data_IF_651856385277
#
_entry.id   IF_651856385277
#
_cell.length_a   1.000
_cell.length_b   1.000
_cell.length_c   1.000
_cell.angle_alpha   90.00
_cell.angle_beta   90.00
_cell.angle_gamma   90.00
#
_symmetry.space_group_name_H-M   'P 1'
#
loop_
_entity.id
_entity.type
_entity.pdbx_description
1 polymer ?
#
# COMPACT_ATOMS: atom_id res chain seq x y z
N UNK A 1 -30.01 -41.51 -31.83
CA UNK A 1 -30.27 -40.52 -32.71
C UNK A 1 -28.84 -39.41 -32.06
N UNK A 2 -27.78 -39.38 -32.69
CA UNK A 2 -26.73 -38.54 -32.30
C UNK A 2 -26.65 -37.36 -33.05
N UNK A 3 -26.33 -36.13 -32.50
CA UNK A 3 -25.99 -35.25 -33.16
C UNK A 3 -24.73 -34.64 -33.41
N UNK A 4 -24.60 -35.17 -34.48
CA UNK A 4 -22.89 -34.39 -35.34
C UNK A 4 -22.62 -32.84 -35.10
N UNK A 5 -21.53 -32.23 -34.19
CA UNK A 5 -21.14 -31.32 -34.23
C UNK A 5 -20.20 -31.34 -34.96
N UNK A 6 -20.20 -30.02 -35.69
CA UNK A 6 -19.14 -29.21 -36.64
C UNK A 6 -18.44 -28.76 -36.02
N UNK A 7 -16.75 -28.50 -37.07
CA UNK A 7 -15.52 -28.16 -36.35
C UNK A 7 -15.28 -26.99 -36.48
N UNK A 8 -15.21 -26.11 -35.44
CA UNK A 8 -14.61 -25.09 -35.41
C UNK A 8 -13.01 -24.93 -36.02
N UNK A 9 -12.59 -24.26 -37.14
CA UNK A 9 -11.35 -23.83 -37.33
C UNK A 9 -10.77 -23.01 -36.29
N UNK A 10 -9.91 -23.30 -35.85
CA UNK A 10 -8.37 -22.90 -34.48
C UNK A 10 -7.82 -22.09 -35.87
N UNK A 11 -7.48 -20.54 -35.18
CA UNK A 11 -6.37 -20.02 -35.98
C UNK A 11 -5.12 -20.29 -34.96
N UNK A 12 -4.18 -20.20 -35.37
CA UNK A 12 -2.96 -20.55 -34.85
C UNK A 12 -2.05 -19.40 -35.00
N UNK A 13 -1.23 -18.84 -33.68
CA UNK A 13 -1.25 -17.71 -33.41
C UNK A 13 0.56 -17.81 -33.05
N UNK A 14 1.19 -18.99 -33.75
CA UNK A 14 2.19 -19.36 -32.98
C UNK A 14 3.26 -19.11 -33.96
N UNK A 15 3.21 -18.19 -34.95
CA UNK A 15 4.07 -17.34 -36.21
C UNK A 15 4.73 -16.21 -36.17
N UNK A 16 4.20 -15.13 -35.32
CA UNK A 16 4.91 -14.08 -34.75
C UNK A 16 5.71 -13.27 -34.09
N UNK A 17 5.76 -14.00 -33.32
CA UNK A 17 6.45 -13.91 -31.83
C UNK A 17 8.00 -14.59 -31.93
N UNK A 18 8.88 -14.89 -33.46
CA UNK A 18 9.71 -15.46 -33.55
C UNK A 18 11.18 -14.75 -34.18
N UNK A 19 10.52 -13.23 -34.64
CA UNK A 19 11.78 -12.71 -35.63
C UNK A 19 12.12 -11.00 -35.00
N UNK A 20 11.30 -10.58 -34.33
CA UNK A 20 11.38 -9.02 -33.87
C UNK A 20 12.46 -9.10 -32.85
N UNK A 21 13.15 -9.54 -32.09
CA UNK A 21 13.57 -9.34 -31.22
C UNK A 21 15.30 -9.55 -31.43
N UNK A 22 15.85 -9.84 -32.26
CA UNK A 22 17.42 -9.54 -32.91
C UNK A 22 18.22 -8.44 -33.28
N UNK A 23 16.97 -7.75 -33.15
CA UNK A 23 17.56 -6.53 -34.60
C UNK A 23 17.36 -5.15 -33.52
N UNK A 24 17.24 -4.88 -32.59
CA UNK A 24 17.18 -3.60 -31.62
C UNK A 24 18.84 -4.32 -30.51
N UNK A 25 19.36 -4.57 -30.75
CA UNK A 25 21.35 -4.90 -29.89
C UNK A 25 22.19 -4.81 -30.52
N UNK A 26 22.16 -4.49 -32.11
CA UNK A 26 23.21 -3.97 -32.76
C UNK A 26 23.48 -2.39 -33.41
N UNK A 27 22.46 -1.48 -32.69
CA UNK A 27 22.55 0.04 -33.05
C UNK A 27 22.92 0.70 -32.18
N UNK A 28 23.38 -0.07 -30.86
CA UNK A 28 23.61 0.82 -29.61
C UNK A 28 25.05 0.85 -29.49
N UNK A 29 26.00 0.09 -30.18
CA UNK A 29 27.26 0.20 -30.25
C UNK A 29 28.32 0.93 -31.05
N UNK A 30 27.32 1.44 -32.01
CA UNK A 30 27.76 2.16 -33.52
C UNK A 30 28.21 3.76 -33.09
N UNK A 31 27.48 4.26 -31.89
CA UNK A 31 27.49 5.57 -31.47
C UNK A 31 28.87 5.98 -30.66
N UNK A 32 29.85 5.38 -30.69
CA UNK A 32 31.09 5.33 -29.26
C UNK A 32 32.28 5.76 -29.95
N UNK A 33 32.53 6.46 -31.30
CA UNK A 33 33.74 6.60 -31.75
C UNK A 33 33.30 7.53 -33.18
N UNK A 34 34.35 8.62 -33.23
CA UNK A 34 34.77 9.61 -34.09
C UNK A 34 33.91 10.91 -34.06
N UNK A 35 34.27 11.73 -33.28
CA UNK A 35 35.33 12.65 -33.65
C UNK A 35 35.92 13.61 -33.00
N UNK A 36 37.18 13.53 -32.64
CA UNK A 36 38.16 14.83 -31.68
C UNK A 36 38.51 15.12 -32.82
N UNK A 37 39.67 16.31 -33.25
CA UNK A 37 40.67 17.26 -34.13
C UNK A 37 40.23 17.93 -35.42
N UNK A 38 40.24 19.26 -35.71
CA UNK A 38 41.69 19.72 -35.22
C UNK A 38 40.75 21.38 -36.14
N UNK A 39 41.00 22.63 -35.36
CA UNK A 39 42.16 23.36 -36.47
C UNK A 39 41.62 24.73 -36.82
N UNK A 40 42.14 25.94 -35.74
CA UNK A 40 42.89 27.27 -36.11
C UNK A 40 42.52 28.03 -37.38
N UNK A 41 41.85 29.27 -37.16
CA UNK A 41 42.82 30.59 -37.87
C UNK A 41 42.42 30.98 -39.20
N UNK A 42 42.42 32.07 -39.98
CA UNK A 42 42.58 32.86 -41.23
C UNK A 42 41.91 34.20 -41.33
N UNK A 43 42.40 35.20 -40.99
CA UNK A 43 41.83 36.58 -40.50
C UNK A 43 41.52 37.73 -41.88
N UNK A 44 40.57 38.32 -41.95
CA UNK A 44 40.71 39.84 -42.62
C UNK A 44 39.46 41.02 -42.17
N UNK A 45 40.22 41.98 -41.84
CA UNK A 45 39.21 42.90 -41.43
C UNK A 45 38.95 44.49 -42.78
N UNK A 46 38.42 45.23 -42.94
CA UNK A 46 37.93 46.11 -41.73
C UNK A 46 36.63 47.02 -42.04
N UNK A 47 36.42 47.84 -41.11
CA UNK A 47 36.18 49.34 -40.97
C UNK A 47 35.47 49.67 -39.40
N UNK A 48 35.82 50.95 -39.01
CA UNK A 48 35.47 51.13 -37.59
C UNK A 48 34.09 52.26 -37.45
N UNK A 49 33.00 52.19 -36.78
CA UNK A 49 32.00 53.14 -36.13
C UNK A 49 32.01 52.93 -34.77
N UNK A 50 31.70 53.92 -33.58
CA UNK A 50 31.85 55.04 -32.91
C UNK A 50 31.72 54.16 -31.20
N UNK A 51 32.77 54.48 -30.38
CA UNK A 51 32.81 53.80 -29.16
C UNK A 51 31.93 55.28 -28.41
N UNK A 52 30.79 53.46 -27.78
CA UNK A 52 30.03 54.29 -26.78
C UNK A 52 30.48 54.05 -25.05
N UNK A 53 30.38 54.96 -24.48
CA UNK A 53 30.97 54.64 -22.87
C UNK A 53 30.77 53.43 -22.44
N UNK A 54 31.29 52.74 -21.27
CA UNK A 54 31.01 51.47 -20.58
C UNK A 54 30.77 52.31 -19.14
N UNK A 55 29.05 52.24 -18.84
CA UNK A 55 28.27 51.91 -17.78
C UNK A 55 28.82 51.08 -16.60
N UNK A 56 29.35 50.95 -15.55
CA UNK A 56 29.70 49.99 -14.95
C UNK A 56 27.96 48.98 -14.50
N UNK A 57 28.21 47.91 -14.75
CA UNK A 57 27.33 46.75 -14.42
C UNK A 57 26.88 46.65 -12.93
N UNK A 58 25.71 46.70 -12.68
CA UNK A 58 25.77 46.29 -11.44
C UNK A 58 26.05 45.23 -10.69
N UNK A 59 26.27 44.69 -9.57
CA UNK A 59 26.31 43.56 -8.72
C UNK A 59 25.12 42.63 -8.53
N UNK A 60 24.80 41.68 -8.71
CA UNK A 60 24.03 40.54 -8.24
C UNK A 60 23.82 40.86 -7.23
N UNK A 61 22.10 41.29 -6.74
CA UNK A 61 21.96 41.30 -5.09
C UNK A 61 21.82 39.39 -4.65
N UNK A 62 21.78 39.19 -3.44
CA UNK A 62 21.85 37.83 -3.00
C UNK A 62 20.35 37.13 -3.20
N UNK A 63 20.64 36.26 -3.90
CA UNK A 63 19.17 35.68 -4.08
C UNK A 63 18.69 35.14 -2.50
N UNK A 64 17.57 35.72 -1.57
CA UNK A 64 17.05 35.34 -0.85
C UNK A 64 16.30 33.57 -1.18
N UNK A 65 16.69 32.78 -0.54
CA UNK A 65 16.05 31.24 -0.63
C UNK A 65 15.02 31.59 -0.17
N UNK A 66 13.86 30.89 -0.82
CA UNK A 66 12.20 31.07 -0.17
C UNK A 66 12.37 30.63 1.25
N UNK A 67 11.71 30.89 2.35
CA UNK A 67 11.50 30.22 3.35
C UNK A 67 10.45 29.15 3.56
N UNK A 68 10.78 27.83 3.66
CA UNK A 68 9.97 26.85 3.76
C UNK A 68 8.51 27.11 3.82
N UNK A 69 7.52 27.08 3.19
CA UNK A 69 6.15 27.03 4.01
C UNK A 69 5.88 25.88 4.99
N UNK A 70 5.34 26.42 5.92
CA UNK A 70 4.73 25.52 6.79
C UNK A 70 4.40 24.03 6.33
N UNK A 71 4.61 22.89 6.94
CA UNK A 71 4.33 21.44 6.46
C UNK A 71 2.95 21.26 6.89
N UNK A 72 1.53 21.09 6.56
CA UNK A 72 0.55 21.01 7.42
C UNK A 72 0.56 19.66 8.40
N UNK A 73 0.28 20.36 9.38
CA UNK A 73 0.50 19.27 10.51
C UNK A 73 -0.70 17.99 10.00
N UNK A 74 -0.37 16.58 10.00
CA UNK A 74 -1.24 15.26 9.20
C UNK A 74 -2.04 15.18 10.31
N UNK A 75 -2.04 15.46 11.85
CA UNK A 75 -3.42 15.22 12.96
C UNK A 75 -4.24 16.09 12.82
N UNK A 76 -4.08 17.25 11.87
CA UNK A 76 -5.50 18.02 11.65
C UNK A 76 -5.80 17.62 10.09
N UNK A 77 -5.85 16.72 9.41
CA UNK A 77 -6.18 16.52 8.35
C UNK A 77 -7.33 15.66 8.39
N UNK A 78 -8.59 15.92 8.19
CA UNK A 78 -9.92 15.34 8.55
C UNK A 78 -10.31 14.10 7.83
N UNK A 79 -8.91 13.14 6.72
CA UNK A 79 -9.02 12.14 6.01
C UNK A 79 -8.54 10.94 6.79
N UNK A 80 -8.26 11.42 8.02
CA UNK A 80 -7.63 10.74 8.80
C UNK A 80 -9.29 9.83 10.57
N UNK A 81 -10.19 11.13 10.39
CA UNK A 81 -10.71 11.11 11.59
C UNK A 81 -12.49 11.26 11.14
N UNK A 82 -12.50 11.61 9.71
CA UNK A 82 -13.82 11.24 9.01
C UNK A 82 -14.15 9.70 9.05
N UNK A 83 -15.47 9.61 9.36
CA UNK A 83 -15.71 7.97 9.65
C UNK A 83 -16.30 7.76 7.84
N UNK A 84 -16.26 8.46 6.93
CA UNK A 84 -16.68 7.88 6.03
C UNK A 84 -15.54 7.45 4.96
N UNK A 85 -14.10 8.26 5.43
CA UNK A 85 -13.07 8.03 4.84
C UNK A 85 -12.36 6.32 4.76
N UNK A 86 -11.33 5.94 3.98
CA UNK A 86 -11.13 5.09 3.70
C UNK A 86 -9.35 5.31 4.26
N UNK A 87 -9.28 6.15 5.19
CA UNK A 87 -7.69 6.64 5.79
C UNK A 87 -8.29 6.53 7.39
N UNK A 88 -9.18 6.54 7.41
CA UNK A 88 -9.66 6.77 9.12
C UNK A 88 -8.79 5.73 9.84
N UNK A 89 -7.91 6.24 10.82
CA UNK A 89 -7.13 5.88 12.01
C UNK A 89 -7.58 5.36 12.83
N UNK A 90 -7.20 3.94 12.92
CA UNK A 90 -7.58 3.62 14.64
C UNK A 90 -6.14 2.28 15.13
N UNK A 91 -5.78 3.31 15.79
CA UNK A 91 -4.16 2.62 16.62
C UNK A 91 -4.73 3.03 17.97
N UNK A 92 -3.56 3.01 18.84
CA UNK A 92 -3.14 2.70 20.62
C UNK A 92 -3.26 4.45 20.75
N UNK A 93 -3.05 5.08 19.90
CA UNK A 93 -3.27 6.77 20.02
C UNK A 93 -4.35 7.54 19.12
N UNK A 94 -5.20 6.81 18.48
CA UNK A 94 -6.65 7.53 18.14
C UNK A 94 -7.60 6.63 18.21
N UNK A 95 -8.35 6.58 19.39
CA UNK A 95 -10.12 6.12 19.25
C UNK A 95 -10.80 6.75 18.37
N UNK A 96 -11.68 6.11 17.66
CA UNK A 96 -12.73 5.91 17.24
C UNK A 96 -13.74 6.46 17.96
N UNK A 97 -14.96 7.62 17.51
CA UNK A 97 -15.80 7.61 18.30
C UNK A 97 -16.65 6.79 18.84
N UNK A 98 -17.12 7.02 19.76
CA UNK A 98 -17.88 5.94 20.79
C UNK A 98 -19.04 5.22 20.02
N UNK A 99 -18.98 4.34 19.80
CA UNK A 99 -20.10 3.39 19.11
C UNK A 99 -20.45 3.49 17.38
N UNK A 100 -19.38 4.04 17.50
CA UNK A 100 -19.16 3.71 15.85
C UNK A 100 -19.20 2.60 14.71
N UNK A 101 -20.33 2.37 14.08
CA UNK A 101 -20.29 1.35 13.15
C UNK A 101 -20.44 1.97 11.59
N UNK A 102 -19.54 1.30 11.10
CA UNK A 102 -19.51 1.70 9.07
C UNK A 102 -21.15 1.81 8.75
N UNK A 103 -21.99 2.19 7.84
CA UNK A 103 -23.12 2.48 7.69
C UNK A 103 -23.17 1.43 6.51
N UNK A 104 -21.96 1.15 5.85
CA UNK A 104 -21.53 0.26 4.62
C UNK A 104 -21.13 -0.53 4.52
N UNK A 105 -21.41 -1.65 5.68
CA UNK A 105 -20.92 -2.82 5.73
C UNK A 105 -22.08 -3.92 5.01
N UNK A 106 -20.80 -4.88 4.33
CA UNK A 106 -21.21 -6.26 3.75
C UNK A 106 -20.74 -7.07 3.91
N UNK A 107 -21.09 -8.21 2.99
CA UNK A 107 -20.41 -9.98 3.18
C UNK A 107 -19.79 -9.58 1.90
N UNK A 108 -18.62 -9.90 2.03
CA UNK A 108 -17.65 -10.25 0.72
C UNK A 108 -18.00 -11.85 0.51
N UNK A 109 -17.88 -11.56 -1.20
CA UNK A 109 -18.40 -13.06 -1.65
C UNK A 109 -17.09 -14.23 -1.72
N UNK A 110 -16.33 -14.34 -0.42
CA UNK A 110 -15.09 -15.22 -0.50
C UNK A 110 -15.29 -16.19 0.51
N UNK A 111 -14.34 -17.11 0.64
CA UNK A 111 -14.13 -18.13 1.30
C UNK A 111 -13.54 -17.73 3.25
N UNK A 112 -14.23 -18.26 3.79
CA UNK A 112 -14.54 -17.52 5.36
C UNK A 112 -14.10 -18.82 6.01
N UNK A 113 -12.86 -18.79 7.01
CA UNK A 113 -13.60 -19.53 8.25
C UNK A 113 -14.71 -19.36 9.03
N UNK A 114 -15.44 -18.81 9.53
CA UNK A 114 -16.38 -18.71 10.17
C UNK A 114 -17.54 -17.69 9.28
N UNK A 115 -19.23 -18.19 8.55
CA UNK A 115 -19.30 -17.11 7.93
C UNK A 115 -20.35 -16.38 8.12
N UNK A 116 -19.79 -15.08 8.83
CA UNK A 116 -20.69 -14.25 9.35
C UNK A 116 -19.57 -12.69 9.47
N UNK A 117 -18.45 -12.86 8.58
CA UNK A 117 -17.59 -11.35 8.56
C UNK A 117 -17.98 -10.55 7.23
N UNK A 118 -18.47 -9.14 8.08
CA UNK A 118 -18.12 -7.94 7.02
C UNK A 118 -16.96 -7.36 6.78
N UNK A 119 -16.97 -6.50 6.08
CA UNK A 119 -16.07 -5.52 5.90
C UNK A 119 -17.06 -3.97 4.99
N UNK A 120 -16.14 -3.16 4.98
CA UNK A 120 -17.20 -1.73 4.16
C UNK A 120 -16.82 -2.49 2.96
N UNK A 121 -18.13 -1.76 2.07
CA UNK A 121 -18.64 -2.26 0.81
C UNK A 121 -17.53 -2.46 -0.42
N UNK A 122 -16.73 -1.26 -0.61
CA UNK A 122 -15.83 -0.94 -1.26
C UNK A 122 -14.39 -2.14 -1.05
N UNK A 123 -14.35 -2.16 0.50
CA UNK A 123 -13.36 -2.96 0.62
C UNK A 123 -13.65 -4.49 0.39
N UNK A 124 -15.05 -4.95 0.72
CA UNK A 124 -15.07 -6.10 0.62
C UNK A 124 -15.43 -6.42 -1.09
N UNK A 125 -15.81 -5.57 -1.80
CA UNK A 125 -15.58 -5.91 -3.14
C UNK A 125 -14.49 -6.17 -3.43
N UNK A 126 -13.04 -5.02 -3.54
CA UNK A 126 -11.46 -5.13 -3.13
C UNK A 126 -11.13 -6.45 -3.04
N UNK A 127 -11.57 -6.72 -1.89
CA UNK A 127 -11.10 -8.24 -1.43
C UNK A 127 -11.24 -9.56 -2.40
N UNK A 128 -13.02 -9.08 -2.90
CA UNK A 128 -13.38 -10.88 -3.65
C UNK A 128 -12.18 -10.52 -5.16
N UNK A 129 -11.89 -9.26 -5.42
CA UNK A 129 -10.79 -8.97 -6.55
C UNK A 129 -9.96 -9.84 -6.37
N UNK A 130 -9.30 -9.12 -4.98
CA UNK A 130 -8.07 -10.01 -4.82
C UNK A 130 -7.94 -11.35 -4.66
N UNK A 131 -9.26 -11.97 -4.03
CA UNK A 131 -9.27 -13.54 -3.78
C UNK A 131 -9.42 -14.06 -5.37
N UNK A 132 -10.00 -13.41 -6.27
CA UNK A 132 -10.25 -13.87 -7.12
C UNK A 132 -8.54 -14.07 -8.21
N UNK A 133 -8.05 -13.18 -7.90
CA UNK A 133 -6.46 -12.99 -8.35
C UNK A 133 -5.76 -13.80 -7.65
N UNK A 134 -5.64 -13.93 -6.36
CA UNK A 134 -4.76 -15.36 -5.93
C UNK A 134 -5.32 -16.73 -6.12
N UNK A 135 -6.56 -17.02 -6.70
CA UNK A 135 -6.69 -18.20 -7.12
C UNK A 135 -6.50 -18.65 -8.56
N UNK A 136 -6.14 -17.87 -9.51
CA UNK A 136 -5.77 -17.79 -10.95
C UNK A 136 -4.18 -18.22 -10.58
N UNK A 137 -3.58 -17.90 -9.48
CA UNK A 137 -2.15 -18.19 -9.28
C UNK A 137 -2.24 -19.88 -8.46
N UNK A 138 -3.58 -20.43 -8.51
CA UNK A 138 -3.73 -21.18 -7.34
C UNK A 138 -3.35 -21.04 -5.63
N UNK A 139 -3.95 -19.68 -5.57
CA UNK A 139 -3.33 -19.46 -3.78
C UNK A 139 -4.53 -18.93 -3.81
N UNK A 140 -5.58 -20.05 -2.40
CA UNK A 140 -6.42 -20.14 -1.69
C UNK A 140 -6.45 -19.30 -0.18
N UNK A 141 -7.00 -18.05 -0.47
CA UNK A 141 -6.81 -16.96 0.52
C UNK A 141 -8.21 -17.65 1.26
N UNK A 142 -8.03 -17.45 2.44
CA UNK A 142 -9.20 -17.67 3.78
C UNK A 142 -9.77 -16.24 4.49
N UNK A 143 -10.64 -15.55 4.81
CA UNK A 143 -11.18 -14.50 5.37
C UNK A 143 -11.23 -15.12 6.84
N UNK A 144 -10.63 -15.28 7.67
CA UNK A 144 -10.07 -15.49 9.30
C UNK A 144 -10.97 -14.52 10.09
N UNK A 145 -11.13 -13.19 10.03
CA UNK A 145 -11.49 -12.18 10.50
C UNK A 145 -11.46 -11.17 9.98
N UNK A 146 -13.16 -9.96 10.34
CA UNK A 146 -13.46 -8.90 9.02
C UNK A 146 -14.12 -7.86 10.66
N UNK A 147 -15.39 -7.07 10.44
CA UNK A 147 -15.62 -6.03 11.26
C UNK A 147 -16.00 -6.74 12.58
N UNK A 148 -15.46 -6.06 13.13
CA UNK A 148 -15.72 -6.06 15.08
C UNK A 148 -16.06 -5.08 15.65
N UNK A 149 -17.45 -5.02 16.13
CA UNK A 149 -17.43 -3.85 16.56
C UNK A 149 -17.52 -3.72 18.18
N UNK A 150 -17.02 -2.09 18.92
CA UNK A 150 -16.63 -1.99 20.14
C UNK A 150 -17.17 -2.98 20.80
N UNK A 151 -18.56 -3.47 20.92
CA UNK A 151 -19.00 -4.01 22.13
C UNK A 151 -18.22 -5.24 22.07
N UNK A 152 -18.26 -6.30 20.92
CA UNK A 152 -17.10 -7.66 20.60
C UNK A 152 -15.98 -7.13 20.85
N UNK A 153 -15.13 -5.96 20.64
CA UNK A 153 -13.96 -5.91 21.08
C UNK A 153 -13.94 -5.82 22.31
N UNK A 154 -14.61 -5.16 23.34
CA UNK A 154 -15.08 -4.93 24.80
C UNK A 154 -14.77 -6.29 25.56
N UNK A 155 -15.40 -7.54 25.17
CA UNK A 155 -16.12 -8.66 25.22
C UNK A 155 -14.38 -9.10 25.71
N UNK A 156 -13.61 -9.47 24.01
CA UNK A 156 -12.30 -9.88 23.77
C UNK A 156 -11.33 -9.40 24.60
N UNK A 157 -11.41 -7.78 25.02
CA UNK A 157 -10.26 -7.31 25.73
C UNK A 157 -10.41 -7.43 27.44
N UNK A 158 -11.72 -7.83 27.93
CA UNK A 158 -12.11 -7.74 29.61
C UNK A 158 -11.93 -9.50 29.36
N UNK A 159 -11.84 -10.14 28.21
CA UNK A 159 -11.25 -11.35 28.82
C UNK A 159 -9.76 -11.81 28.99
N UNK A 160 -9.09 -11.15 27.86
CA UNK A 160 -7.42 -11.62 27.82
C UNK A 160 -7.41 -10.57 29.68
N UNK A 161 -7.82 -8.86 29.87
CA UNK A 161 -7.31 -8.78 31.10
C UNK A 161 -7.97 -9.53 32.35
N UNK A 162 -9.01 -10.43 32.30
CA UNK A 162 -9.07 -11.73 33.22
C UNK A 162 -8.09 -13.06 33.23
N UNK A 163 -7.73 -13.15 32.44
CA UNK A 163 -6.73 -14.09 31.98
C UNK A 163 -4.89 -13.60 32.71
N UNK A 164 -4.77 -12.52 32.31
CA UNK A 164 -3.44 -12.22 32.15
C UNK A 164 -3.33 -10.57 32.82
N UNK A 165 -4.07 -10.00 33.13
CA UNK A 165 -3.99 -8.49 33.21
C UNK A 165 -3.56 -7.67 32.30
N UNK A 166 -4.13 -6.26 32.91
CA UNK A 166 -4.02 -5.33 31.50
C UNK A 166 -2.71 -5.00 30.91
N UNK A 167 -2.03 -5.01 31.31
CA UNK A 167 -0.53 -5.30 30.58
C UNK A 167 -0.61 -6.17 29.58
N UNK A 168 -0.65 -7.49 29.61
CA UNK A 168 -0.89 -8.68 29.07
C UNK A 168 -1.72 -8.43 27.52
N UNK A 169 -3.02 -7.59 28.18
CA UNK A 169 -4.48 -7.35 27.27
C UNK A 169 -3.84 -6.82 26.42
N UNK A 170 -3.40 -5.71 26.64
CA UNK A 170 -2.68 -4.19 26.06
C UNK A 170 -1.41 -4.45 24.95
N UNK A 171 -0.45 -5.93 24.99
CA UNK A 171 0.03 -6.52 24.21
C UNK A 171 -0.21 -7.59 22.89
N UNK A 172 -1.64 -7.92 23.10
CA UNK A 172 -2.37 -9.39 22.51
C UNK A 172 -3.25 -8.30 21.66
N UNK A 173 -4.20 -7.41 22.20
CA UNK A 173 -5.13 -6.63 21.97
C UNK A 173 -5.75 -5.36 22.04
N UNK A 174 -6.86 -4.71 20.90
CA UNK A 174 -6.99 -3.27 21.26
C UNK A 174 -7.88 -3.53 21.89
N UNK A 175 -7.87 -1.95 22.57
CA UNK A 175 -8.92 -1.86 23.86
C UNK A 175 -10.32 -1.16 22.73
N UNK A 176 -10.96 -0.89 23.31
CA UNK A 176 -12.54 -1.06 22.68
C UNK A 176 -12.32 0.44 22.11
N UNK A 177 -12.71 0.24 20.85
CA UNK A 177 -12.60 2.02 20.23
C UNK A 177 -11.06 1.97 19.58
N UNK A 178 -10.32 1.29 19.90
CA UNK A 178 -8.60 1.33 19.12
C UNK A 178 -8.57 0.35 18.18
N UNK A 179 -9.60 -0.80 17.78
CA UNK A 179 -9.33 -2.04 17.37
C UNK A 179 -9.39 -1.31 15.44
N UNK A 180 -8.09 -1.74 14.78
CA UNK A 180 -8.29 -1.15 12.78
C UNK A 180 -9.75 -1.86 12.33
N UNK A 181 -10.04 -3.43 13.39
CA UNK A 181 -11.23 -4.01 12.48
C UNK A 181 -12.81 -3.08 12.86
N UNK A 182 -12.41 -2.61 13.78
CA UNK A 182 -14.18 -1.71 14.06
C UNK A 182 -14.22 -0.23 12.96
N UNK A 183 -12.83 -0.05 12.17
CA UNK A 183 -13.24 0.38 10.61
C UNK A 183 -14.00 -0.19 9.67
N UNK A 184 -14.54 -1.61 9.70
CA UNK A 184 -14.70 -2.40 8.89
C UNK A 184 -13.97 -2.34 7.78
N UNK A 185 -12.29 -1.49 7.60
CA UNK A 185 -11.20 -1.84 6.58
C UNK A 185 -10.20 -2.86 6.75
N UNK A 186 -10.51 -3.38 7.98
CA UNK A 186 -8.92 -4.25 8.42
C UNK A 186 -10.10 -5.89 8.05
N UNK A 187 -9.13 -6.97 7.44
CA UNK A 187 -9.32 -8.37 7.74
C UNK A 187 -7.80 -8.87 7.92
N UNK A 188 -8.71 -10.09 8.82
CA UNK A 188 -7.42 -11.08 9.29
C UNK A 188 -7.58 -11.62 7.76
N UNK A 189 -6.45 -12.77 7.04
CA UNK A 189 -5.96 -13.16 6.25
C UNK A 189 -5.49 -14.62 6.54
N UNK A 190 -5.73 -15.84 6.13
CA UNK A 190 -5.07 -17.21 6.19
C UNK A 190 -5.40 -18.11 5.28
N UNK A 191 -4.64 -19.02 5.10
CA UNK A 191 -4.95 -20.03 4.53
C UNK A 191 -5.00 -21.41 4.70
N UNK A 192 -4.83 -22.43 3.37
CA UNK A 192 -4.81 -24.02 4.04
C UNK A 192 -3.26 -24.07 4.50
N UNK A 193 -2.28 -23.67 3.90
CA UNK A 193 -0.98 -23.93 3.96
C UNK A 193 -0.17 -23.63 5.69
N UNK A 194 -1.43 -22.57 6.42
CA UNK A 194 -1.23 -22.24 7.49
C UNK A 194 -2.09 -22.91 8.39
N UNK A 195 -3.06 -23.78 7.92
CA UNK A 195 -4.09 -24.74 9.01
C UNK A 195 -5.28 -23.49 9.37
N UNK A 196 -5.10 -22.64 8.41
CA UNK A 196 -6.13 -21.15 9.07
C UNK A 196 -5.38 -20.73 9.86
N UNK A 197 -4.54 -20.97 10.22
CA UNK A 197 -4.05 -20.13 11.70
C UNK A 197 -3.31 -18.83 11.44
N UNK A 198 -3.76 -17.88 12.51
CA UNK A 198 -3.72 -16.22 12.66
C UNK A 198 -2.23 -16.34 13.15
N UNK A 199 -1.01 -16.58 12.82
CA UNK A 199 0.13 -16.59 13.66
C UNK A 199 1.41 -16.32 12.34
N UNK A 200 2.11 -15.70 13.14
CA UNK A 200 3.73 -15.16 11.99
C UNK A 200 4.52 -16.09 11.07
N UNK A 201 4.14 -17.62 11.43
CA UNK A 201 4.49 -18.64 10.36
C UNK A 201 3.81 -18.59 8.54
N UNK A 202 2.95 -17.64 9.42
CA UNK A 202 2.27 -17.62 7.63
C UNK A 202 2.57 -16.66 6.54
N UNK A 203 3.48 -16.11 6.84
CA UNK A 203 5.04 -14.98 6.15
C UNK A 203 5.48 -16.36 5.22
N UNK A 204 5.32 -17.80 5.75
CA UNK A 204 6.09 -18.40 5.55
C UNK A 204 5.33 -19.53 3.93
N UNK A 205 3.92 -18.85 4.21
CA UNK A 205 3.16 -19.86 3.44
C UNK A 205 3.03 -19.51 1.70
N UNK A 206 2.59 -19.91 0.98
CA UNK A 206 2.00 -19.38 -0.56
C UNK A 206 1.43 -17.99 0.05
N UNK A 207 0.43 -18.49 0.45
CA UNK A 207 -0.36 -16.99 0.50
C UNK A 207 0.05 -16.24 1.31
N UNK A 208 0.35 -15.89 2.34
CA UNK A 208 1.56 -14.77 2.70
C UNK A 208 2.09 -14.21 2.27
N UNK A 209 3.19 -14.92 1.71
CA UNK A 209 3.82 -14.18 0.68
C UNK A 209 3.21 -13.77 -0.92
N UNK A 210 2.33 -13.84 -1.54
CA UNK A 210 1.12 -13.83 -2.89
C UNK A 210 0.75 -12.76 -1.91
N UNK A 211 0.12 -12.71 -0.80
CA UNK A 211 -0.33 -11.32 -0.08
C UNK A 211 0.52 -10.19 0.02
N UNK A 212 2.10 -10.55 0.35
CA UNK A 212 2.97 -9.56 0.63
C UNK A 212 3.68 -9.09 -0.66
N UNK A 213 3.35 -9.49 -2.01
CA UNK A 213 3.44 -8.95 -3.11
C UNK A 213 2.63 -8.08 -3.77
N UNK A 214 1.09 -8.52 -3.74
CA UNK A 214 0.33 -8.08 -4.57
C UNK A 214 -0.70 -7.74 -3.87
N UNK A 215 -0.97 -7.74 -2.25
CA UNK A 215 -2.50 -7.30 -1.98
C UNK A 215 -2.33 -5.12 -1.94
N UNK A 216 -1.58 -4.92 -2.09
CA UNK A 216 -1.76 -3.57 -2.52
C UNK A 216 -2.03 -2.76 -3.90
N UNK A 217 -2.07 -3.98 -4.82
CA UNK A 217 -2.78 -3.83 -6.32
C UNK A 217 -4.18 -3.78 -5.88
N UNK A 218 -4.96 -3.92 -5.25
CA UNK A 218 -6.09 -4.37 -4.71
C UNK A 218 -6.43 -3.32 -3.28
N UNK A 219 -5.38 -2.27 -2.84
CA UNK A 219 -5.84 -1.20 -2.31
C UNK A 219 -5.63 -1.82 -0.87
N UNK A 220 -4.96 -2.93 -0.12
CA UNK A 220 -5.12 -3.29 0.66
C UNK A 220 -3.62 -3.26 1.47
N UNK A 221 -2.85 -3.25 2.26
CA UNK A 221 -1.42 -2.75 2.83
C UNK A 221 -1.70 -4.08 4.32
N UNK A 222 -0.15 -4.54 4.55
CA UNK A 222 0.12 -5.17 5.87
C UNK A 222 -0.16 -4.30 6.70
N UNK A 223 -0.48 -3.98 7.54
CA UNK A 223 -0.95 -3.06 8.44
C UNK A 223 0.18 -2.62 9.85
N UNK A 224 0.63 -4.22 10.11
CA UNK A 224 1.66 -4.28 11.08
C UNK A 224 2.74 -4.95 10.81
N UNK A 225 3.94 -4.18 9.66
CA UNK A 225 5.05 -5.12 9.53
C UNK A 225 5.68 -5.60 10.40
N UNK A 226 7.29 -6.25 10.20
CA UNK A 226 8.29 -6.48 11.13
C UNK A 226 9.00 -5.75 11.58
N UNK A 227 9.49 -5.31 12.58
CA UNK A 227 10.06 -4.34 13.22
C UNK A 227 9.80 -3.06 13.26
N UNK A 228 7.86 -2.73 13.11
CA UNK A 228 7.64 -1.53 13.45
C UNK A 228 6.82 -1.27 14.67
N UNK A 229 6.94 -2.10 15.88
CA UNK A 229 6.61 -2.30 16.76
C UNK A 229 6.62 -1.23 17.28
N UNK A 230 7.71 -0.55 17.30
CA UNK A 230 7.76 0.74 17.93
C UNK A 230 6.80 2.33 17.79
N UNK A 231 6.21 1.74 16.21
CA UNK A 231 5.78 3.19 15.23
C UNK A 231 4.13 2.77 15.32
N UNK A 232 3.80 1.48 15.16
CA UNK A 232 2.53 1.02 15.01
C UNK A 232 1.79 0.87 16.76
N UNK A 233 2.94 0.09 17.58
CA UNK A 233 2.11 0.25 18.92
C UNK A 233 1.77 -1.44 18.68
N UNK A 234 1.74 -2.45 18.01
CA UNK A 234 1.30 -3.79 17.31
C UNK A 234 2.46 -4.48 17.24
N UNK A 235 2.66 -6.14 17.64
CA UNK A 235 3.56 -7.15 16.63
C UNK A 235 3.50 -6.97 15.60
N UNK A 236 4.39 -7.85 14.51
CA UNK A 236 4.38 -8.52 13.28
C UNK A 236 3.05 -9.43 13.37
N UNK A 237 2.23 -8.59 12.14
CA UNK A 237 1.30 -9.42 11.98
C UNK A 237 1.04 -10.01 10.47
N UNK A 238 1.73 -10.52 10.15
CA UNK A 238 1.46 -11.10 8.34
C UNK A 238 0.06 -11.27 8.14
N UNK A 239 -0.56 -11.27 8.94
CA UNK A 239 -2.20 -11.81 8.44
C UNK A 239 -3.25 -10.87 8.29
N UNK A 240 -2.71 -9.78 9.35
CA UNK A 240 -3.66 -8.63 9.35
C UNK A 240 -3.63 -7.43 8.10
N UNK A 241 -4.65 -7.02 7.23
CA UNK A 241 -4.47 -6.06 5.83
C UNK A 241 -5.32 -5.08 6.16
N UNK A 242 -5.33 -3.99 5.71
CA UNK A 242 -6.07 -2.57 6.08
C UNK A 242 -6.43 -2.17 4.64
N UNK A 243 -7.96 -2.12 4.12
CA UNK A 243 -7.98 -1.20 2.78
C UNK A 243 -7.51 0.26 3.09
N UNK A 244 -7.16 0.41 2.36
CA UNK A 244 -7.37 2.25 2.37
C UNK A 244 -7.11 2.52 0.87
N UNK A 245 -8.14 2.15 -0.46
CA UNK A 245 -7.79 2.33 -1.58
C UNK A 245 -6.85 1.98 -2.92
N UNK A 246 -7.13 1.40 -3.71
CA UNK A 246 -6.00 0.98 -4.68
C UNK A 246 -4.77 2.19 -4.89
N UNK A 247 -5.25 3.35 -4.88
CA UNK A 247 -4.57 4.70 -5.19
C UNK A 247 -3.09 4.72 -4.25
N UNK A 248 -3.94 5.01 -2.48
CA UNK A 248 -3.23 5.13 -1.72
C UNK A 248 -1.99 3.90 -1.26
N UNK A 249 -3.10 2.57 -1.45
CA UNK A 249 -1.99 1.39 -1.06
C UNK A 249 -0.99 1.61 -2.37
N UNK A 250 -0.87 1.65 -3.72
CA UNK A 250 -0.15 1.75 -4.50
C UNK A 250 0.92 2.82 -4.42
N UNK A 251 0.96 3.96 -3.49
CA UNK A 251 1.89 5.19 -3.28
C UNK A 251 2.72 4.56 -1.92
N UNK A 252 1.73 4.22 -1.01
CA UNK A 252 2.10 3.66 -0.07
C UNK A 252 3.32 2.25 0.10
N UNK A 253 3.03 1.28 -0.81
CA UNK A 253 3.95 0.16 -1.33
C UNK A 253 5.25 0.48 -2.32
N UNK A 254 5.07 1.79 -2.96
CA UNK A 254 5.98 2.57 -4.07
C UNK A 254 6.91 3.10 -2.72
N UNK A 255 6.53 3.83 -1.68
CA UNK A 255 7.55 4.43 -0.53
C UNK A 255 8.38 3.40 0.20
N UNK A 256 7.74 2.01 -0.23
CA UNK A 256 9.04 1.14 0.69
C UNK A 256 8.19 -0.06 1.14
N UNK A 257 8.22 -1.22 1.43
CA UNK A 257 8.10 -2.38 1.83
C UNK A 257 7.76 -2.84 3.13
N UNK A 258 8.31 -2.04 3.84
CA UNK A 258 8.05 -1.43 5.50
C UNK A 258 7.99 -0.49 5.55
N UNK A 259 6.78 0.50 5.02
CA UNK A 259 6.44 1.40 5.04
C UNK A 259 4.97 1.56 5.77
N UNK A 260 4.81 2.36 7.10
CA UNK A 260 3.92 1.62 8.00
C UNK A 260 2.91 2.63 7.39
N UNK A 261 1.46 2.98 7.72
CA UNK A 261 0.37 3.66 7.49
C UNK A 261 0.46 5.24 8.33
N UNK A 262 1.33 4.97 9.75
CA UNK A 262 1.31 6.15 10.52
C UNK A 262 2.58 6.79 10.03
N UNK A 263 4.00 6.20 9.60
CA UNK A 263 4.91 6.80 8.79
C UNK A 263 4.45 7.75 7.87
N UNK A 264 4.16 6.83 6.25
CA UNK A 264 3.41 7.04 5.52
C UNK A 264 2.76 8.97 5.45
N UNK A 265 1.93 8.45 6.46
CA UNK A 265 1.11 9.93 6.49
C UNK A 265 1.09 11.36 7.83
N UNK A 266 2.39 10.37 8.46
CA UNK A 266 3.00 11.29 9.49
C UNK A 266 2.42 11.17 10.38
N UNK A 267 1.35 10.15 10.98
CA UNK A 267 0.54 9.91 12.10
C UNK A 267 1.47 9.27 13.39
N UNK A 268 0.85 10.04 14.51
CA UNK A 268 1.34 9.28 16.02
C UNK A 268 0.68 7.81 15.96
N UNK A 269 1.63 6.96 16.60
CA UNK A 269 1.77 5.64 16.64
C UNK A 269 2.21 5.30 17.89
N UNK A 270 2.53 3.82 18.21
CA UNK A 270 3.36 3.96 19.43
C UNK A 270 2.33 2.74 20.59
N UNK A 271 2.71 3.01 21.44
CA UNK A 271 1.77 2.71 22.52
C UNK A 271 0.62 3.66 23.72
N UNK A 272 -0.27 3.16 24.01
CA UNK A 272 -1.20 3.76 24.96
C UNK A 272 -0.26 4.83 25.19
N UNK A 273 -1.09 5.73 25.07
CA UNK A 273 -0.68 7.14 26.38
C UNK A 273 -0.57 6.82 27.93
N UNK A 274 0.98 7.08 28.62
CA UNK A 274 0.81 6.62 29.99
C UNK A 274 -0.31 7.40 30.93
#
# INVERSE_FOLDING_TARGET
MAKKKSPKRRIRFDRIAMIVIPVLLIAIIALLAVSLITGRNGKTKPSPEPTAETTPEPTPEPTVEPTPEPTPDPETDSRFFDTDSYLIIANKKHKLPDGYVPADLAYPEVDMRYNNWTMRWDAAVALEEMFAAAAEEDVHLVMGSGYRGEEFQKVLYDGYVAEGGQSYADSISSRPGYSDHQTGLATDLCGQDSDYDLTQDFENTKEGKWLAANAHKYGFIMRYPKGKEDITGYAYEPWHFRYITKEEAQKLHEAGENMTFEEFYGLSGGDYAE
#
